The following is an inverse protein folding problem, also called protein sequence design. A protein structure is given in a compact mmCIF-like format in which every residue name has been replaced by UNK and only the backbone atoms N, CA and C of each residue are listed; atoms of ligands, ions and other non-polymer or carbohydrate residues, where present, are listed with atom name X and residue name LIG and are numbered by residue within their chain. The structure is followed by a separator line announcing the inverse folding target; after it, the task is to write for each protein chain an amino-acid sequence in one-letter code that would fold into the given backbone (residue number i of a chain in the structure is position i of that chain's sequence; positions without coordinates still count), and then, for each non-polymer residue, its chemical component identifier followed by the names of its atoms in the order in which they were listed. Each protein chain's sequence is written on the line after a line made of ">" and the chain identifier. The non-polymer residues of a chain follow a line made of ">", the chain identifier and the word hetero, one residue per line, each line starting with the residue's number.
data_IF_887533854843
#
_entry.id   IF_887533854843
#
_cell.length_a   1.000
_cell.length_b   1.000
_cell.length_c   1.000
_cell.angle_alpha   90.00
_cell.angle_beta   90.00
_cell.angle_gamma   90.00
#
_symmetry.space_group_name_H-M   'P 1'
#
loop_
_entity.id
_entity.type
_entity.pdbx_description
1 polymer ?
#
# COMPACT_ATOMS: atom_id res chain seq x y z
N UNK A 1 -19.40 29.93 22.34
CA UNK A 1 -19.16 30.00 20.55
C UNK A 1 -19.73 28.15 20.30
N UNK A 2 -20.64 28.08 19.18
CA UNK A 2 -20.98 27.01 18.51
C UNK A 2 -20.16 26.25 18.65
N UNK A 3 -21.14 24.65 19.43
CA UNK A 3 -20.29 23.30 19.72
C UNK A 3 -20.09 23.02 18.08
N UNK A 4 -18.88 22.76 17.66
CA UNK A 4 -18.61 22.05 16.28
C UNK A 4 -19.55 20.84 16.57
N UNK A 5 -20.93 20.66 15.64
CA UNK A 5 -21.57 19.24 15.94
C UNK A 5 -20.32 18.59 14.73
N UNK A 6 -20.07 17.27 15.54
CA UNK A 6 -19.46 16.27 15.44
C UNK A 6 -19.92 15.50 13.92
N UNK A 7 -19.28 15.68 13.03
CA UNK A 7 -19.84 15.27 11.92
C UNK A 7 -19.54 13.56 11.73
N UNK A 8 -18.99 13.48 12.38
CA UNK A 8 -18.93 11.16 12.58
C UNK A 8 -19.76 10.67 13.95
N UNK A 9 -20.21 10.42 13.36
CA UNK A 9 -21.00 9.41 14.24
C UNK A 9 -20.08 8.94 15.15
N UNK A 10 -20.52 8.46 16.79
CA UNK A 10 -20.01 7.99 17.82
C UNK A 10 -19.13 6.52 17.31
N UNK A 11 -20.17 5.91 16.93
CA UNK A 11 -19.33 4.59 16.46
C UNK A 11 -17.83 4.37 15.54
N UNK A 12 -17.92 5.79 15.21
CA UNK A 12 -16.73 5.75 14.40
C UNK A 12 -16.01 6.63 14.31
N UNK A 13 -15.56 7.31 15.44
CA UNK A 13 -14.69 8.50 15.75
C UNK A 13 -13.47 7.94 15.83
N UNK A 14 -13.26 6.42 16.46
CA UNK A 14 -12.13 6.29 16.11
C UNK A 14 -10.71 5.55 15.35
N UNK A 15 -12.11 5.67 14.47
CA UNK A 15 -11.46 4.99 12.83
C UNK A 15 -11.18 6.28 12.25
N UNK A 16 -11.44 7.23 12.16
CA UNK A 16 -11.31 8.28 11.21
C UNK A 16 -9.74 8.44 11.00
N UNK A 17 -9.00 8.78 12.04
CA UNK A 17 -7.44 8.77 11.96
C UNK A 17 -6.71 7.61 11.56
N UNK A 18 -7.19 6.30 12.10
CA UNK A 18 -6.14 5.63 11.39
C UNK A 18 -6.86 5.53 9.63
N UNK A 19 -8.26 5.81 9.52
CA UNK A 19 -7.96 5.52 7.91
C UNK A 19 -7.42 6.51 7.29
N UNK A 20 -7.18 7.49 7.75
CA UNK A 20 -7.07 8.96 6.91
C UNK A 20 -5.97 8.45 6.82
N UNK A 21 -4.71 8.21 8.26
CA UNK A 21 -3.33 7.84 7.50
C UNK A 21 -3.49 6.71 6.68
N UNK A 22 -3.58 5.90 6.79
CA UNK A 22 -3.51 4.35 6.10
C UNK A 22 -3.45 5.12 4.54
N UNK A 23 -4.64 6.00 4.08
CA UNK A 23 -4.75 6.80 2.88
C UNK A 23 -3.46 7.48 2.48
N UNK A 24 -2.98 8.30 3.72
CA UNK A 24 -1.32 8.67 3.31
C UNK A 24 -0.48 7.92 3.10
N UNK A 25 -0.28 7.11 4.20
CA UNK A 25 0.57 5.83 3.94
C UNK A 25 0.87 5.43 2.67
N UNK A 26 -0.13 4.96 2.23
CA UNK A 26 -0.79 4.37 0.92
C UNK A 26 0.20 4.83 -0.59
N UNK A 27 -0.01 5.97 -0.12
CA UNK A 27 0.35 6.64 -1.51
C UNK A 27 1.66 7.14 -1.23
N UNK A 28 2.23 7.41 -0.30
CA UNK A 28 3.76 7.41 -0.20
C UNK A 28 4.46 6.05 -0.49
N UNK A 29 3.92 5.41 -0.08
CA UNK A 29 4.56 3.77 -0.56
C UNK A 29 4.29 3.52 -2.11
N UNK A 30 2.95 3.92 -2.52
CA UNK A 30 2.92 3.50 -3.84
C UNK A 30 4.08 4.53 -4.77
N UNK A 31 4.43 5.73 -4.34
CA UNK A 31 4.86 6.83 -4.90
C UNK A 31 6.58 6.12 -4.96
N UNK A 32 6.86 5.60 -3.75
CA UNK A 32 8.16 4.85 -3.54
C UNK A 32 8.43 3.74 -4.58
N UNK A 33 7.42 2.89 -4.51
CA UNK A 33 7.03 1.78 -5.60
C UNK A 33 7.69 2.53 -6.86
N UNK A 34 6.65 3.68 -7.63
CA UNK A 34 6.88 4.01 -9.11
C UNK A 34 8.15 4.22 -9.27
N UNK A 35 8.84 5.20 -8.11
CA UNK A 35 9.91 5.89 -8.36
C UNK A 35 11.25 4.45 -8.49
N UNK A 36 11.04 3.36 -7.68
CA UNK A 36 11.95 2.17 -7.70
C UNK A 36 11.74 1.61 -9.19
N UNK A 37 10.64 1.49 -9.99
CA UNK A 37 10.18 1.10 -11.24
C UNK A 37 11.15 2.28 -12.52
N UNK A 38 10.94 4.02 -12.14
CA UNK A 38 11.65 4.57 -12.78
C UNK A 38 13.13 3.71 -12.67
N UNK A 39 13.57 3.99 -11.69
CA UNK A 39 15.27 3.64 -11.68
C UNK A 39 15.67 2.50 -11.85
N UNK A 40 15.09 1.51 -11.71
CA UNK A 40 14.97 -0.14 -12.60
C UNK A 40 15.15 -0.25 -14.13
N UNK A 41 14.36 0.80 -14.68
CA UNK A 41 13.84 0.57 -16.16
C UNK A 41 14.07 1.81 -16.62
N UNK A 42 14.40 3.04 -16.32
CA UNK A 42 14.96 4.11 -17.15
C UNK A 42 13.47 4.67 -17.69
N UNK A 43 12.79 4.12 -17.32
CA UNK A 43 11.18 4.62 -18.10
C UNK A 43 10.64 5.93 -17.54
N UNK A 44 9.87 6.25 -18.19
CA UNK A 44 8.79 7.83 -17.60
C UNK A 44 8.16 7.22 -16.82
N UNK A 45 7.63 8.69 -15.68
CA UNK A 45 6.64 8.06 -14.46
C UNK A 45 5.08 7.83 -15.23
N UNK A 46 4.62 8.10 -16.00
CA UNK A 46 3.29 7.67 -17.16
C UNK A 46 3.20 6.54 -17.19
N UNK A 47 4.53 5.90 -17.80
CA UNK A 47 4.64 4.35 -18.17
C UNK A 47 4.76 3.71 -16.85
N UNK A 48 6.01 4.02 -15.44
CA UNK A 48 5.96 3.50 -14.40
C UNK A 48 4.28 3.39 -13.91
N UNK A 49 3.44 4.58 -13.58
CA UNK A 49 2.53 4.53 -13.20
C UNK A 49 1.46 3.44 -13.94
N UNK A 50 1.73 3.27 -15.15
CA UNK A 50 0.42 2.59 -15.75
C UNK A 50 1.15 0.89 -15.44
N UNK A 51 2.38 0.69 -15.23
CA UNK A 51 2.90 -0.72 -14.90
C UNK A 51 3.01 -1.15 -13.57
N UNK A 52 2.40 -0.77 -12.75
CA UNK A 52 1.51 -0.44 -11.20
C UNK A 52 0.60 -1.38 -10.83
N UNK A 53 -0.63 -1.08 -11.71
CA UNK A 53 -1.64 -1.48 -12.18
C UNK A 53 -1.80 -3.02 -12.40
N UNK A 54 -0.75 -3.70 -12.39
CA UNK A 54 -0.91 -5.27 -12.47
C UNK A 54 0.10 -5.74 -11.81
N UNK A 55 0.22 -6.23 -10.86
CA UNK A 55 1.66 -7.29 -9.74
C UNK A 55 1.92 -7.86 -10.57
N UNK A 56 1.52 -8.76 -11.84
CA UNK A 56 2.31 -9.64 -12.63
C UNK A 56 3.38 -9.06 -13.33
N UNK A 57 2.75 -7.83 -13.69
CA UNK A 57 3.81 -6.89 -14.91
C UNK A 57 5.39 -6.30 -13.78
N UNK A 58 4.96 -6.38 -12.20
CA UNK A 58 6.23 -5.43 -11.63
C UNK A 58 7.25 -6.63 -11.41
N UNK A 59 6.33 -7.86 -11.08
CA UNK A 59 7.02 -8.66 -10.95
C UNK A 59 7.76 -9.34 -12.36
N UNK A 60 7.31 -9.89 -12.97
CA UNK A 60 8.22 -9.76 -14.40
C UNK A 60 9.49 -9.52 -14.39
N UNK A 61 9.17 -7.68 -14.48
CA UNK A 61 10.17 -6.52 -14.54
C UNK A 61 11.53 -6.95 -13.06
N UNK A 62 10.85 -7.05 -12.29
CA UNK A 62 11.54 -7.44 -11.10
C UNK A 62 13.07 -8.70 -11.16
N UNK A 63 12.31 -9.62 -11.55
CA UNK A 63 12.45 -11.24 -12.06
C UNK A 63 13.63 -11.04 -13.71
N UNK A 64 13.70 -9.46 -13.82
CA UNK A 64 14.53 -9.05 -15.60
C UNK A 64 15.44 -8.74 -15.28
N UNK A 65 15.50 -7.60 -14.14
CA UNK A 65 16.48 -6.62 -13.00
C UNK A 65 17.18 -8.28 -12.87
N UNK A 66 18.89 -7.23 -12.98
CA UNK A 66 19.74 -8.25 -12.13
C UNK A 66 20.23 -7.42 -10.76
N UNK A 67 19.42 -7.83 -9.65
CA UNK A 67 19.48 -7.78 -8.14
C UNK A 67 20.30 -8.36 -7.74
N UNK A 68 20.66 -7.85 -6.95
CA UNK A 68 21.81 -8.85 -5.98
C UNK A 68 21.09 -9.83 -4.97
N UNK A 69 21.42 -10.77 -4.68
CA UNK A 69 21.24 -12.09 -4.08
C UNK A 69 20.30 -11.70 -3.05
N UNK A 70 20.03 -10.97 -1.73
CA UNK A 70 19.03 -10.66 -1.08
C UNK A 70 18.07 -10.01 -1.52
N UNK A 71 18.11 -8.70 -2.58
CA UNK A 71 17.23 -8.06 -2.94
C UNK A 71 16.49 -8.83 -4.14
N UNK A 72 17.12 -9.75 -4.39
CA UNK A 72 16.37 -10.93 -5.61
C UNK A 72 15.72 -11.74 -4.86
N UNK A 73 15.81 -12.10 -4.06
CA UNK A 73 14.61 -12.62 -3.36
C UNK A 73 13.55 -12.25 -2.26
N UNK A 74 14.07 -11.33 -1.52
CA UNK A 74 13.18 -10.14 -0.72
C UNK A 74 12.41 -9.09 -1.55
N UNK A 75 12.96 -8.94 -2.39
CA UNK A 75 11.78 -7.84 -3.11
C UNK A 75 10.55 -8.43 -4.16
N UNK A 76 10.67 -9.65 -4.54
CA UNK A 76 9.68 -10.05 -5.36
C UNK A 76 8.02 -10.19 -3.80
N UNK A 77 8.95 -10.66 -2.75
CA UNK A 77 7.75 -11.47 -1.49
C UNK A 77 7.19 -10.00 -1.38
N UNK A 78 8.01 -8.84 -1.04
CA UNK A 78 7.22 -7.65 -0.48
C UNK A 78 6.20 -6.93 -1.70
N UNK A 79 6.97 -7.18 -2.84
CA UNK A 79 5.73 -6.89 -3.96
C UNK A 79 4.21 -7.52 -3.63
N UNK A 80 4.57 -8.87 -3.62
CA UNK A 80 3.12 -9.54 -3.47
C UNK A 80 2.06 -9.22 -2.05
N UNK A 81 4.02 -8.82 -1.30
CA UNK A 81 2.61 -8.35 0.42
C UNK A 81 2.09 -6.96 -0.40
N UNK A 82 2.84 -6.30 -1.24
CA UNK A 82 1.93 -4.84 -1.03
C UNK A 82 0.44 -4.69 -1.91
N UNK A 83 0.58 -5.92 -2.89
CA UNK A 83 -0.43 -6.15 -2.90
C UNK A 83 -2.15 -6.75 -2.13
N UNK A 84 -1.14 -7.54 -1.69
CA UNK A 84 -2.53 -7.87 -1.08
C UNK A 84 -2.76 -6.90 0.21
N UNK A 85 -2.05 -6.37 0.86
CA UNK A 85 -2.14 -5.21 1.41
C UNK A 85 -3.08 -4.19 0.90
N UNK A 86 -3.19 -3.61 -0.55
CA UNK A 86 -3.57 -3.23 -1.19
C UNK A 86 -4.81 -3.31 -1.43
N UNK A 87 -5.03 -4.51 -1.55
CA UNK A 87 -6.25 -5.05 -1.62
C UNK A 87 -7.26 -5.10 -0.46
N UNK A 88 -6.64 -5.49 1.02
CA UNK A 88 -6.97 -5.10 2.32
C UNK A 88 -7.35 -3.12 3.01
N UNK A 89 -6.32 -2.41 2.34
CA UNK A 89 -6.44 -1.33 2.52
C UNK A 89 -8.35 -1.21 1.60
N UNK A 90 -8.06 -1.45 0.09
CA UNK A 90 -9.58 -1.09 -0.49
C UNK A 90 -10.49 -1.59 -0.01
N UNK A 91 -10.59 -2.85 0.60
CA UNK A 91 -11.66 -2.43 1.38
C UNK A 91 -12.15 -2.13 2.48
N UNK A 92 -11.36 -1.45 3.42
CA UNK A 92 -11.76 -0.35 4.58
C UNK A 92 -11.80 0.47 4.22
N UNK A 93 -11.39 1.00 2.60
CA UNK A 93 -11.80 2.98 1.91
C UNK A 93 -13.01 2.34 1.01
N UNK A 94 -13.45 1.26 0.52
CA UNK A 94 -14.81 1.43 -0.47
C UNK A 94 -15.54 0.06 0.05
N UNK A 95 -15.35 -0.80 1.17
CA UNK A 95 -16.79 -1.35 1.56
C UNK A 95 -17.53 -0.62 2.18
N UNK A 96 -19.35 -0.90 2.59
CA UNK A 96 -20.15 0.04 3.05
C UNK A 96 -19.31 -0.31 4.29
N UNK A 97 -19.24 0.52 5.20
CA UNK A 97 -19.27 1.08 6.60
C UNK A 97 -20.64 1.00 7.42
N UNK A 98 -21.07 0.19 8.30
CA UNK A 98 -22.24 -0.12 8.71
C UNK A 98 -22.00 0.10 10.47
N UNK A 99 -22.97 0.64 11.51
CA UNK A 99 -22.77 -0.02 13.20
C UNK A 99 -23.48 -1.45 13.26
N UNK A 100 -23.00 -2.14 14.00
CA UNK A 100 -23.20 -3.60 14.13
C UNK A 100 -24.12 -3.67 15.88
N UNK A 101 -25.69 -3.22 15.37
CA UNK A 101 -26.79 -3.09 16.36
C UNK A 101 -26.70 -3.86 17.33
N UNK A 102 -26.39 -5.40 16.88
CA UNK A 102 -26.02 -6.10 18.25
C UNK A 102 -25.41 -6.35 19.22
N UNK A 103 -23.99 -5.61 18.71
CA UNK A 103 -22.96 -5.42 19.28
C UNK A 103 -22.49 -3.97 20.02
N UNK A 104 -23.61 -3.60 20.22
CA UNK A 104 -23.53 -2.42 20.67
C UNK A 104 -23.39 -1.28 19.94
N UNK A 105 -23.01 -0.97 18.27
CA UNK A 105 -22.65 0.08 17.39
C UNK A 105 -21.41 -0.19 16.84
N UNK A 106 -20.67 -1.90 17.44
CA UNK A 106 -19.50 -1.79 16.71
C UNK A 106 -19.02 -1.31 15.36
N UNK A 107 -18.44 -0.79 14.64
CA UNK A 107 -18.03 -0.58 13.29
C UNK A 107 -17.69 -1.83 12.71
N UNK A 108 -18.06 -2.16 11.59
CA UNK A 108 -18.41 -3.38 10.80
C UNK A 108 -18.32 -2.91 9.15
N UNK A 109 -17.69 -3.62 8.25
CA UNK A 109 -17.87 -3.50 6.77
C UNK A 109 -18.72 -4.76 5.65
N UNK A 110 -18.92 -4.22 5.25
CA UNK A 110 -19.44 -5.34 4.20
C UNK A 110 -19.23 -4.95 2.30
N UNK A 111 -18.59 -5.80 2.02
CA UNK A 111 -17.81 -5.87 0.39
C UNK A 111 -18.56 -6.45 -0.45
N UNK A 112 -18.77 -5.69 -1.14
CA UNK A 112 -20.40 -5.62 -1.86
C UNK A 112 -19.70 -6.21 -3.56
N UNK A 113 -20.17 -8.08 -3.99
CA UNK A 113 -19.81 -8.50 -5.20
C UNK A 113 -20.18 -7.45 -5.77
N UNK A 114 -18.70 -7.39 -6.61
CA UNK A 114 -18.83 -6.45 -8.27
C UNK A 114 -19.66 -7.93 -9.27
N UNK A 115 -19.72 -8.67 -8.91
CA UNK A 115 -19.96 -9.76 -10.28
C UNK A 115 -21.06 -11.03 -9.30
N UNK A 116 -22.33 -11.09 -10.52
CA UNK A 116 -22.73 -12.02 -9.81
C UNK A 116 -22.29 -13.47 -9.34
N UNK A 117 -22.52 -13.71 -8.60
CA UNK A 117 -22.01 -15.06 -7.54
C UNK A 117 -20.71 -14.75 -6.62
N UNK A 118 -20.32 -13.79 -6.37
CA UNK A 118 -19.37 -13.60 -5.78
C UNK A 118 -20.08 -13.42 -4.28
N UNK A 119 -18.98 -13.67 -3.12
CA UNK A 119 -19.02 -14.05 -1.89
C UNK A 119 -19.23 -12.80 -1.56
N UNK A 120 -20.55 -12.31 -0.47
CA UNK A 120 -20.40 -10.97 0.22
C UNK A 120 -18.82 -11.63 1.54
N UNK A 121 -18.23 -9.96 1.62
CA UNK A 121 -17.35 -10.52 2.27
C UNK A 121 -17.67 -9.29 3.79
N UNK A 122 -17.36 -9.63 5.22
CA UNK A 122 -17.88 -9.17 5.92
C UNK A 122 -17.03 -8.97 7.12
N UNK A 123 -16.62 -7.71 7.63
CA UNK A 123 -15.49 -7.66 8.26
C UNK A 123 -15.70 -6.75 9.74
N UNK A 124 -14.72 -6.82 10.68
CA UNK A 124 -15.19 -6.05 11.87
C UNK A 124 -13.91 -5.30 12.27
N UNK A 125 -13.52 -4.14 11.57
CA UNK A 125 -11.93 -3.83 11.77
C UNK A 125 -12.03 -2.46 12.91
N UNK A 126 -10.81 -2.77 13.59
CA UNK A 126 -10.55 -2.10 15.03
C UNK A 126 -9.82 -1.45 14.33
N UNK A 127 -9.77 -0.35 14.97
CA UNK A 127 -8.45 0.57 14.56
C UNK A 127 -6.97 0.06 14.93
N UNK A 128 -6.64 -0.62 15.85
CA UNK A 128 -5.31 -1.51 15.84
C UNK A 128 -4.84 -1.95 14.30
N UNK A 129 -5.78 -2.91 13.62
CA UNK A 129 -6.12 -3.28 12.51
C UNK A 129 -5.02 -2.42 11.10
N UNK A 130 -6.32 -1.29 11.38
CA UNK A 130 -6.16 -0.26 10.48
C UNK A 130 -4.64 0.42 10.35
N UNK A 131 -4.23 0.72 11.85
CA UNK A 131 -2.57 0.94 12.00
C UNK A 131 -1.74 -0.03 11.50
N UNK A 132 -1.69 -1.15 11.89
CA UNK A 132 -0.78 -2.09 11.65
C UNK A 132 -0.59 -2.28 10.26
N UNK A 133 -2.31 -2.09 9.18
CA UNK A 133 -1.69 -1.79 7.89
C UNK A 133 -1.23 -1.07 7.55
N UNK A 134 -1.23 0.76 7.65
CA UNK A 134 -0.57 1.86 7.52
C UNK A 134 1.00 1.35 7.85
N UNK A 135 1.47 0.85 9.25
CA UNK A 135 3.02 0.72 9.55
C UNK A 135 3.60 -0.41 8.26
N UNK A 136 2.76 -1.37 8.01
CA UNK A 136 3.02 -2.27 6.89
C UNK A 136 3.27 -1.29 5.44
N UNK A 137 2.43 -0.39 5.13
CA UNK A 137 2.40 0.31 3.93
C UNK A 137 3.97 1.27 4.70
N UNK A 138 4.03 1.64 5.58
CA UNK A 138 5.53 2.38 5.74
C UNK A 138 6.66 1.40 5.57
N UNK A 139 6.47 0.00 5.96
CA UNK A 139 7.67 -0.49 5.78
C UNK A 139 7.93 -1.04 4.09
N UNK A 140 6.57 -0.98 3.50
CA UNK A 140 6.92 -1.32 2.24
C UNK A 140 7.31 -0.11 1.23
N UNK A 141 7.08 0.93 1.77
CA UNK A 141 7.95 2.57 1.46
C UNK A 141 9.43 2.12 1.81
N UNK A 142 9.65 2.14 2.69
CA UNK A 142 11.29 2.07 2.84
C UNK A 142 12.10 1.63 2.37
N UNK A 143 11.56 0.13 2.23
CA UNK A 143 11.79 -1.22 1.10
C UNK A 143 12.15 -0.76 0.11
N UNK A 144 11.44 0.07 -0.80
CA UNK A 144 11.52 0.38 -1.69
C UNK A 144 12.34 1.82 -2.13
N UNK A 145 12.29 2.85 -1.50
CA UNK A 145 13.30 3.93 -1.02
C UNK A 145 14.86 3.21 -1.10
N UNK A 146 14.95 2.22 -0.17
CA UNK A 146 16.58 1.34 -0.26
C UNK A 146 16.49 1.14 -1.11
N UNK A 147 16.18 0.00 -2.36
CA UNK A 147 16.36 -0.23 -3.66
C UNK A 147 17.26 0.52 -4.48
N UNK A 148 16.05 2.01 -4.52
CA UNK A 148 16.84 3.04 -5.43
C UNK A 148 17.88 3.30 -4.80
N UNK A 149 18.08 3.86 -3.47
CA UNK A 149 19.07 4.64 -2.85
C UNK A 149 21.04 2.87 -3.39
N UNK A 150 20.52 2.17 -3.13
CA UNK A 150 21.60 1.01 -2.89
C UNK A 150 22.05 0.96 -3.92
N UNK A 151 20.84 1.07 -5.42
CA UNK A 151 21.21 1.26 -6.80
C UNK A 151 22.09 2.59 -7.69
N UNK A 152 21.64 3.42 -6.81
CA UNK A 152 22.21 4.80 -7.34
C UNK A 152 23.52 5.61 -7.02
N UNK A 153 23.93 4.45 -5.76
CA UNK A 153 25.37 4.41 -5.12
C UNK A 153 25.91 3.36 -5.55
N UNK A 154 25.98 2.19 -6.66
CA UNK A 154 26.23 1.45 -7.31
C UNK A 154 26.63 1.99 -8.50
N UNK A 155 25.86 2.78 -9.33
CA UNK A 155 25.91 3.57 -10.04
C UNK A 155 27.58 4.76 -10.09
N UNK A 156 27.28 5.27 -8.88
CA UNK A 156 28.18 6.40 -8.67
C UNK A 156 29.30 5.72 -8.27
N UNK A 157 29.53 4.68 -7.56
CA UNK A 157 30.84 4.03 -7.42
C UNK A 157 31.98 3.64 -8.41
N UNK A 158 30.89 2.94 -9.57
CA UNK A 158 31.30 3.09 -10.94
C UNK A 158 31.91 4.05 -11.94
N UNK A 159 31.53 5.11 -11.63
CA UNK A 159 31.86 6.36 -12.12
C UNK A 159 33.15 7.46 -11.60
N UNK A 160 33.56 6.63 -11.06
CA UNK A 160 35.18 7.27 -10.12
C UNK A 160 36.24 6.67 -11.50
N UNK A 161 36.83 7.69 -12.29
CA UNK A 161 37.94 7.11 -12.64
C UNK A 161 39.23 6.86 -12.23
N UNK A 162 40.03 5.76 -12.40
CA UNK A 162 41.09 5.50 -11.74
C UNK A 162 42.04 6.52 -11.94
N UNK A 163 42.88 6.59 -11.18
CA UNK A 163 43.88 7.93 -10.58
C UNK A 163 45.09 7.28 -10.62
#
# INVERSE_FOLDING_TARGET
>A
MPEQLDVVDDFYIEMVRPLDNLVIIFAQAEAALVEMIIDLTNVDESVAQRMIKSKEEVLQLINRVDLECFDRTELPLRIEQFWCDRDLRNRYIHDEWFPQIDEGGAPATRGLPLKKGAEVVWNTPIPDDVWALARRFNDHRDHFSHIVYSRQRMKSSDSLPDA
#
